data_IF_546443794588
#
_entry.id   IF_546443794588
#
_cell.length_a   1.000
_cell.length_b   1.000
_cell.length_c   1.000
_cell.angle_alpha   90.00
_cell.angle_beta   90.00
_cell.angle_gamma   90.00
#
_symmetry.space_group_name_H-M   'P 1'
#
loop_
_entity.id
_entity.type
_entity.pdbx_description
1 polymer ?
#
# COMPACT_ATOMS: atom_id res chain seq x y z
N UNK A 1 9.93 3.16 33.65
CA UNK A 1 10.21 4.16 32.53
C UNK A 1 10.00 3.45 31.25
N UNK A 2 9.07 3.07 30.54
CA UNK A 2 9.14 2.03 29.44
C UNK A 2 9.44 3.05 28.35
N UNK A 3 10.33 2.72 27.77
CA UNK A 3 10.78 3.56 26.94
C UNK A 3 9.77 3.31 25.25
N UNK A 4 9.13 4.67 24.96
CA UNK A 4 7.96 4.85 24.30
C UNK A 4 9.01 5.46 22.90
N UNK A 5 9.47 4.60 22.01
CA UNK A 5 9.70 3.86 21.15
C UNK A 5 8.78 5.33 20.35
N UNK A 6 9.69 6.44 19.64
CA UNK A 6 8.69 6.66 18.48
C UNK A 6 8.29 6.41 17.23
N UNK A 7 6.99 5.47 17.22
CA UNK A 7 6.84 4.78 15.94
C UNK A 7 6.76 5.57 14.81
N UNK A 8 7.45 5.22 14.57
CA UNK A 8 7.92 5.56 12.69
C UNK A 8 6.87 4.58 11.65
N UNK A 9 6.21 5.83 10.90
CA UNK A 9 5.92 5.06 9.82
C UNK A 9 6.52 4.59 8.74
N UNK A 10 6.51 2.83 8.36
CA UNK A 10 7.15 2.28 7.43
C UNK A 10 6.60 1.68 6.30
N UNK A 11 6.91 2.10 5.01
CA UNK A 11 6.83 1.65 3.97
C UNK A 11 6.42 0.05 3.94
N UNK A 12 5.63 -0.89 3.65
CA UNK A 12 5.49 -2.04 3.35
C UNK A 12 5.52 -2.14 2.42
N UNK A 13 4.47 -1.74 1.13
CA UNK A 13 5.06 -1.95 -0.23
C UNK A 13 4.24 -0.72 -1.14
N UNK A 14 4.52 -0.99 -2.45
CA UNK A 14 4.14 0.63 -3.22
C UNK A 14 3.94 -0.66 -4.21
N UNK A 15 2.72 -0.30 -4.66
CA UNK A 15 2.45 -0.63 -6.00
C UNK A 15 2.52 0.08 -7.53
N UNK A 16 1.98 0.01 -8.55
CA UNK A 16 1.94 1.00 -9.37
C UNK A 16 0.50 0.26 -9.71
N UNK A 17 -0.46 1.40 -10.31
CA UNK A 17 -1.94 1.72 -11.15
C UNK A 17 -1.38 2.41 -12.12
N UNK A 18 -2.86 2.08 -13.11
CA UNK A 18 -3.22 2.99 -13.76
C UNK A 18 -3.03 4.41 -13.21
N UNK A 19 -2.68 5.47 -13.78
CA UNK A 19 -2.95 6.86 -13.27
C UNK A 19 -1.65 7.10 -12.02
N UNK A 20 -0.85 6.35 -11.31
CA UNK A 20 -0.02 6.66 -10.19
C UNK A 20 0.26 5.46 -9.41
N UNK A 21 -0.13 5.36 -8.11
CA UNK A 21 0.13 4.53 -7.27
C UNK A 21 -0.30 3.93 -6.07
N UNK A 22 -0.35 2.89 -5.86
CA UNK A 22 -0.45 3.07 -3.68
C UNK A 22 0.73 2.40 -3.22
N UNK A 23 0.49 3.25 -2.08
CA UNK A 23 1.76 2.70 -0.89
C UNK A 23 1.10 2.44 0.46
N UNK A 24 1.53 0.85 1.29
CA UNK A 24 1.08 0.37 1.98
C UNK A 24 2.30 0.89 3.06
N UNK A 25 1.48 1.48 4.22
CA UNK A 25 2.36 1.96 5.18
C UNK A 25 2.39 0.96 6.73
N UNK A 26 3.12 0.53 7.70
CA UNK A 26 2.64 0.11 8.79
C UNK A 26 3.47 1.14 10.06
N UNK A 27 2.81 1.45 10.97
CA UNK A 27 3.67 1.66 12.16
C UNK A 27 3.30 0.56 13.50
N UNK A 28 4.26 0.43 14.18
CA UNK A 28 4.37 -0.57 15.44
C UNK A 28 3.72 0.09 16.49
N UNK A 29 3.00 0.27 17.52
CA UNK A 29 2.29 1.08 18.61
C UNK A 29 3.19 0.92 19.85
N UNK A 30 4.34 -0.06 19.28
CA UNK A 30 5.05 -0.46 20.66
C UNK A 30 4.45 -1.42 21.64
N UNK A 31 3.23 -2.02 22.00
CA UNK A 31 2.77 -2.85 22.21
C UNK A 31 2.33 -3.90 21.06
N UNK A 32 3.12 -4.15 20.10
CA UNK A 32 2.84 -5.54 19.24
C UNK A 32 1.77 -4.97 18.25
N UNK A 33 0.90 -3.94 18.42
CA UNK A 33 -0.07 -3.98 17.28
C UNK A 33 0.49 -2.74 16.43
N UNK A 34 0.15 -3.30 15.15
CA UNK A 34 0.83 -2.62 13.61
C UNK A 34 -0.53 -1.41 13.54
N UNK A 35 -0.57 -0.24 13.25
CA UNK A 35 -1.28 0.61 12.48
C UNK A 35 -1.21 -0.05 11.24
N UNK A 36 -2.25 0.52 9.84
CA UNK A 36 -1.76 0.56 8.98
C UNK A 36 -2.22 1.84 7.94
N UNK A 37 -1.58 2.19 6.93
CA UNK A 37 -2.57 3.44 6.12
C UNK A 37 -1.95 2.53 4.92
N UNK A 38 -2.96 3.53 3.75
CA UNK A 38 -2.87 3.37 2.68
C UNK A 38 -2.68 4.93 1.86
N UNK A 39 -1.44 5.39 1.54
CA UNK A 39 -1.72 6.11 0.45
C UNK A 39 -1.51 6.09 -1.30
N UNK A 40 -2.59 6.66 -1.47
CA UNK A 40 -2.74 7.00 -2.85
C UNK A 40 -2.51 8.12 -3.46
N UNK A 41 -1.91 8.14 -4.59
CA UNK A 41 -0.66 9.24 -5.27
C UNK A 41 -0.96 9.15 -6.67
N UNK A 42 -1.48 9.79 -7.66
CA UNK A 42 -2.13 9.78 -8.73
C UNK A 42 -2.18 10.97 -9.27
N UNK A 43 -1.44 11.84 -8.94
CA UNK A 43 -0.27 13.24 -9.72
C UNK A 43 -0.21 12.80 -10.89
N UNK A 44 -0.04 11.88 -11.38
CA UNK A 44 0.50 11.60 -12.48
C UNK A 44 -0.48 12.27 -13.32
N UNK A 45 -2.05 12.12 -13.55
CA UNK A 45 -3.05 12.45 -13.49
C UNK A 45 -3.19 13.69 -14.45
N UNK A 46 -2.22 14.84 -13.29
CA UNK A 46 -2.23 16.01 -13.63
C UNK A 46 -1.75 16.36 -15.43
N UNK A 47 -1.13 15.20 -15.85
CA UNK A 47 -0.73 15.75 -17.22
C UNK A 47 -1.48 15.32 -17.73
N UNK A 48 -2.76 14.46 -17.88
CA UNK A 48 -3.94 14.46 -19.18
C UNK A 48 -4.76 15.81 -18.42
N UNK A 49 -5.06 16.14 -17.49
CA UNK A 49 -6.50 17.01 -17.10
C UNK A 49 -5.58 17.88 -15.72
N UNK A 50 -6.12 19.16 -16.46
CA UNK A 50 -5.23 19.97 -15.48
C UNK A 50 -6.15 20.43 -14.33
N UNK A 51 -7.52 20.01 -14.45
CA UNK A 51 -8.80 20.37 -13.50
C UNK A 51 -8.75 19.80 -12.50
N UNK A 52 -7.58 18.64 -12.26
CA UNK A 52 -7.59 17.52 -11.28
C UNK A 52 -7.44 18.31 -10.07
N UNK A 53 -8.31 18.75 -8.66
CA UNK A 53 -6.93 18.89 -7.54
C UNK A 53 -6.56 18.43 -6.57
N UNK A 54 -5.60 18.53 -5.95
CA UNK A 54 -4.81 17.24 -5.05
C UNK A 54 -6.05 16.80 -4.21
N UNK A 55 -6.60 17.11 -3.68
CA UNK A 55 -7.29 16.20 -2.72
C UNK A 55 -8.44 14.56 -3.49
N UNK A 56 -8.35 14.78 -4.76
CA UNK A 56 -8.90 13.81 -5.59
C UNK A 56 -7.56 13.22 -6.13
N UNK A 57 -6.36 13.80 -6.54
CA UNK A 57 -5.15 12.79 -6.97
C UNK A 57 -4.41 12.49 -5.61
N UNK A 58 -4.14 12.93 -4.46
CA UNK A 58 -3.53 12.21 -3.41
C UNK A 58 -4.48 12.42 -2.25
N UNK A 59 -4.57 11.24 -1.35
CA UNK A 59 -5.43 10.69 -0.16
C UNK A 59 -4.77 9.79 0.65
N UNK A 60 -5.11 10.07 1.87
CA UNK A 60 -4.61 8.72 3.04
C UNK A 60 -5.88 8.31 3.73
N UNK A 61 -5.68 7.14 4.09
CA UNK A 61 -6.79 6.43 4.89
C UNK A 61 -5.95 5.63 5.83
N UNK A 62 -6.55 5.28 7.43
CA UNK A 62 -5.81 4.54 8.15
C UNK A 62 -6.57 3.36 8.49
N UNK A 63 -6.26 2.50 8.70
CA UNK A 63 -6.50 1.05 9.40
C UNK A 63 -6.03 0.66 10.23
N UNK A 64 -6.70 0.05 11.30
CA UNK A 64 -6.05 -0.80 12.17
C UNK A 64 -6.19 -2.51 12.54
N UNK A 65 -5.62 -2.81 10.79
CA UNK A 65 -5.82 -4.45 10.47
C UNK A 65 -4.96 -4.14 9.38
N UNK A 66 -4.51 -5.11 9.17
CA UNK A 66 -4.08 -5.77 7.66
C UNK A 66 -5.28 -6.03 7.00
N UNK A 67 -6.23 -6.79 7.30
CA UNK A 67 -7.10 -7.00 6.52
C UNK A 67 -7.85 -6.05 6.21
N UNK A 68 -8.34 -4.69 7.29
CA UNK A 68 -8.51 -3.26 6.92
C UNK A 68 -7.64 -2.76 5.59
N UNK A 69 -6.51 -2.38 5.63
CA UNK A 69 -6.32 -1.55 4.43
C UNK A 69 -5.99 -2.63 2.98
N UNK A 70 -6.18 -4.52 3.07
CA UNK A 70 -6.04 -5.36 2.13
C UNK A 70 -7.90 -4.54 1.55
N UNK A 71 -8.69 -4.44 2.41
CA UNK A 71 -10.17 -3.79 2.04
C UNK A 71 -9.80 -2.55 1.16
N UNK A 72 -9.45 -1.61 1.51
CA UNK A 72 -9.22 -0.89 1.03
C UNK A 72 -7.80 -0.97 -0.27
N UNK A 73 -7.49 -1.66 -0.82
CA UNK A 73 -6.91 -1.86 -2.06
C UNK A 73 -7.57 -2.69 -2.80
N UNK A 74 -8.80 -3.31 -2.29
CA UNK A 74 -9.66 -4.11 -3.26
C UNK A 74 -10.92 -3.24 -3.86
N UNK A 75 -10.36 -1.92 -3.42
CA UNK A 75 -11.25 -0.86 -4.18
C UNK A 75 -10.43 -0.88 -5.76
N UNK A 76 -9.51 -1.23 -6.00
CA UNK A 76 -8.64 -1.12 -6.96
C UNK A 76 -8.10 -2.58 -7.15
N UNK A 77 -8.47 -2.72 -9.01
CA UNK A 77 -8.14 -4.19 -9.68
C UNK A 77 -6.97 -4.89 -9.50
N UNK A 78 -6.43 -5.84 -8.48
CA UNK A 78 -5.41 -6.61 -8.40
C UNK A 78 -4.57 -6.94 -9.00
N UNK A 79 -5.52 -7.16 -10.28
CA UNK A 79 -4.82 -8.20 -11.91
C UNK A 79 -4.44 -6.57 -12.43
N UNK A 80 -4.20 -5.63 -12.07
CA UNK A 80 -3.74 -4.62 -12.78
C UNK A 80 -2.52 -3.27 -11.89
N UNK A 81 -2.02 -4.12 -10.65
CA UNK A 81 -1.27 -3.71 -10.01
C UNK A 81 0.07 -4.31 -10.27
N UNK A 82 1.34 -3.61 -10.04
CA UNK A 82 2.53 -4.15 -10.12
C UNK A 82 3.61 -3.46 -9.06
N UNK A 83 4.49 -4.19 -8.91
CA UNK A 83 5.28 -4.09 -7.77
C UNK A 83 6.29 -2.86 -8.31
N UNK A 84 6.42 -1.97 -6.93
CA UNK A 84 7.14 -0.20 -7.65
C UNK A 84 8.91 -0.70 -6.56
N UNK A 85 8.53 -0.89 -5.48
CA UNK A 85 9.62 -1.05 -4.27
C UNK A 85 9.97 -2.68 -3.32
N UNK A 86 10.98 -2.84 -3.27
CA UNK A 86 10.97 -4.28 -2.22
C UNK A 86 9.92 -4.17 -1.31
N UNK A 87 9.76 -5.36 -1.32
CA UNK A 87 8.57 -5.87 -0.17
C UNK A 87 9.35 -5.04 1.72
N UNK A 88 8.63 -4.99 2.28
CA UNK A 88 9.16 -5.74 3.85
C UNK A 88 9.03 -6.52 3.89
N UNK A 89 10.75 -6.77 5.05
CA UNK A 89 10.61 -8.63 4.96
C UNK A 89 9.56 -8.57 5.66
N UNK A 90 9.27 -8.17 7.26
CA UNK A 90 8.18 -9.11 7.62
C UNK A 90 7.04 -9.26 7.24
N UNK A 91 6.55 -8.71 6.53
CA UNK A 91 5.69 -8.89 5.64
C UNK A 91 5.23 -8.99 4.14
N UNK A 92 6.24 -9.70 3.96
CA UNK A 92 6.49 -10.59 2.66
C UNK A 92 5.68 -11.64 2.39
N UNK A 93 5.54 -12.29 3.52
CA UNK A 93 4.26 -13.37 3.40
C UNK A 93 3.03 -13.22 2.84
N UNK A 94 2.69 -11.88 4.03
CA UNK A 94 1.23 -11.56 4.30
C UNK A 94 0.92 -10.73 2.62
N UNK A 95 1.72 -10.49 2.59
CA UNK A 95 1.62 -9.17 1.01
C UNK A 95 1.53 -10.57 -0.37
N UNK A 96 2.35 -11.94 -0.26
CA UNK A 96 2.24 -12.74 -1.13
C UNK A 96 0.73 -13.45 -1.06
N UNK A 97 0.63 -13.84 0.06
CA UNK A 97 -0.45 -14.52 0.36
C UNK A 97 -2.10 -13.49 -0.41
N UNK A 98 -1.88 -12.03 0.05
CA UNK A 98 -2.81 -11.23 -0.81
C UNK A 98 -2.67 -11.04 -2.23
N UNK A 99 -1.64 -11.27 -2.54
CA UNK A 99 -2.16 -11.38 -4.15
C UNK A 99 -1.73 -12.71 -4.93
N UNK A 100 -1.72 -13.85 -4.12
CA UNK A 100 -1.93 -15.07 -4.75
C UNK A 100 -3.78 -14.92 -4.62
N UNK A 101 -4.28 -14.78 -3.55
CA UNK A 101 -6.04 -14.86 -3.26
C UNK A 101 -6.48 -14.21 -3.92
N UNK A 102 -6.15 -13.15 -4.25
CA UNK A 102 -6.45 -11.89 -5.42
C UNK A 102 -6.61 -11.75 -7.23
N UNK A 103 -6.01 -13.18 -7.62
CA UNK A 103 -5.47 -12.77 -8.61
C UNK A 103 -4.52 -12.05 -8.92
N UNK A 104 -3.38 -11.56 -8.45
CA UNK A 104 -2.53 -10.71 -8.94
C UNK A 104 -1.94 -11.29 -10.30
N UNK A 105 -1.37 -10.08 -10.95
CA UNK A 105 -0.92 -10.24 -12.67
C UNK A 105 0.31 -11.45 -12.56
N UNK A 106 -0.54 -12.83 -13.14
CA UNK A 106 0.34 -14.41 -13.03
C UNK A 106 1.11 -13.97 -14.00
N UNK A 107 1.66 -13.36 -15.05
CA UNK A 107 2.66 -13.23 -15.38
C UNK A 107 4.14 -11.71 -15.25
N UNK A 108 3.60 -11.78 -13.69
CA UNK A 108 4.49 -10.49 -13.06
C UNK A 108 4.78 -10.99 -11.66
N UNK A 109 4.36 -12.37 -10.92
CA UNK A 109 4.12 -13.21 -10.06
C UNK A 109 5.81 -13.27 -9.72
N UNK A 110 7.08 -13.30 -10.56
CA UNK A 110 8.25 -13.19 -10.11
C UNK A 110 8.70 -11.82 -9.27
N UNK A 111 8.17 -10.55 -10.29
CA UNK A 111 8.35 -9.03 -9.96
C UNK A 111 7.44 -9.14 -8.16
N UNK A 112 6.96 -9.89 -7.82
CA UNK A 112 6.75 -9.78 -6.45
C UNK A 112 7.65 -10.97 -5.36
N UNK A 113 8.46 -11.17 -5.59
CA UNK A 113 9.27 -12.27 -4.54
C UNK A 113 10.58 -11.61 -4.22
#
# INVERSE_FOLDING_TARGET
>A
MTNCSSARWQTIFKVGSEGGSLTVMAKDDGEGRWQFAMVKDEQTMKCLCEELIDDQLYSSACADSWQGVLKMMDKYPWTKLYPLQPFHDEFKKLIWEAVEERGGHIYRIDDWQ
#
